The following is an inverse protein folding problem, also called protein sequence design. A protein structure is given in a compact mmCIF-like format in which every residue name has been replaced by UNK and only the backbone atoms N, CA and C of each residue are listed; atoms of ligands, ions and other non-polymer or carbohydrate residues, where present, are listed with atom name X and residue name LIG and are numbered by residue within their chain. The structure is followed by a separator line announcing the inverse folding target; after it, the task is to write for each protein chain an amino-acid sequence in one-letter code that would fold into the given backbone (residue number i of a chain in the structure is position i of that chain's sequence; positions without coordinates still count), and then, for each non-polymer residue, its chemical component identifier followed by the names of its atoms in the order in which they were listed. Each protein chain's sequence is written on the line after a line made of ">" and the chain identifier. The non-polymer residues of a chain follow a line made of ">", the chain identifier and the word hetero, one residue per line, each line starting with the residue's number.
data_IF_115485215701
#
_entry.id   IF_115485215701
#
_cell.length_a   1.000
_cell.length_b   1.000
_cell.length_c   1.000
_cell.angle_alpha   90.00
_cell.angle_beta   90.00
_cell.angle_gamma   90.00
#
_symmetry.space_group_name_H-M   'P 1'
#
loop_
_entity.id
_entity.type
_entity.pdbx_description
1 polymer ?
#
# COMPACT_ATOMS: atom_id res chain seq x y z
N UNK A 1 10.65 -2.60 13.40
CA UNK A 1 8.79 -2.94 13.45
C UNK A 1 8.27 -3.43 12.51
N UNK A 2 7.32 -4.67 12.99
CA UNK A 2 6.71 -5.61 12.02
C UNK A 2 6.52 -4.97 10.72
N UNK A 3 6.92 -5.53 9.69
CA UNK A 3 6.49 -5.17 8.05
C UNK A 3 5.29 -5.97 7.76
N UNK A 4 4.22 -5.47 7.43
CA UNK A 4 3.17 -5.75 6.67
C UNK A 4 3.56 -6.18 5.30
N UNK A 5 2.47 -7.41 4.83
CA UNK A 5 2.94 -7.87 3.33
C UNK A 5 0.94 -7.24 3.15
N UNK A 6 1.04 -6.99 1.79
CA UNK A 6 -0.76 -6.69 1.57
C UNK A 6 -0.74 -7.31 -0.21
N UNK A 7 -1.76 -8.02 -0.41
CA UNK A 7 -1.77 -8.32 -1.48
C UNK A 7 -3.33 -7.24 -1.78
N UNK A 8 -3.30 -6.52 -2.73
CA UNK A 8 -3.87 -5.48 -4.07
C UNK A 8 -4.18 -5.95 -4.93
N UNK A 9 -5.66 -5.54 -5.26
CA UNK A 9 -6.38 -6.04 -6.18
C UNK A 9 -6.35 -4.76 -7.14
N UNK A 10 -5.66 -4.40 -8.20
CA UNK A 10 -6.32 -3.78 -9.23
C UNK A 10 -6.66 -3.78 -10.53
N UNK A 11 -8.23 -3.49 -10.87
CA UNK A 11 -8.57 -3.73 -11.92
C UNK A 11 -8.93 -2.27 -12.77
N UNK A 12 -9.37 -1.70 -14.24
CA UNK A 12 -9.49 -0.60 -14.13
C UNK A 12 -11.02 -0.45 -14.59
N UNK A 13 -11.80 -1.32 -14.39
CA UNK A 13 -13.39 -1.09 -14.15
C UNK A 13 -13.52 -0.48 -12.69
N UNK A 14 -13.03 -0.95 -11.63
CA UNK A 14 -12.65 -0.16 -10.40
C UNK A 14 -11.54 1.35 -9.86
N UNK A 15 -12.49 2.56 -9.48
CA UNK A 15 -11.70 3.40 -9.22
C UNK A 15 -11.01 3.38 -8.13
N UNK A 16 -10.95 2.25 -7.13
CA UNK A 16 -9.68 2.36 -5.90
C UNK A 16 -9.54 1.21 -6.10
N UNK A 17 -7.98 0.57 -5.41
CA UNK A 17 -7.57 -0.96 -5.28
C UNK A 17 -8.09 -1.43 -4.22
N UNK A 18 -8.94 -2.56 -4.02
CA UNK A 18 -9.02 -3.52 -2.80
C UNK A 18 -7.89 -4.57 -2.42
N UNK A 19 -7.95 -3.94 -1.06
CA UNK A 19 -6.91 -5.25 -0.22
C UNK A 19 -7.30 -6.03 0.09
N UNK A 20 -6.91 -7.20 -0.74
CA UNK A 20 -7.78 -9.07 -0.53
C UNK A 20 -6.50 -9.62 -0.29
N UNK A 21 -5.52 -9.79 0.49
CA UNK A 21 -5.01 -10.22 1.29
C UNK A 21 -3.85 -9.33 2.30
N UNK A 22 -3.57 -9.56 3.62
CA UNK A 22 -2.85 -9.25 4.47
C UNK A 22 -2.12 -10.21 5.51
N UNK A 23 -0.67 -10.64 5.34
CA UNK A 23 0.45 -11.14 5.96
C UNK A 23 0.88 -10.18 7.16
N UNK A 24 0.99 -10.41 7.73
CA UNK A 24 1.79 -9.82 9.09
C UNK A 24 0.53 -9.24 10.47
N UNK A 25 1.19 -8.40 11.81
CA UNK A 25 0.29 -8.05 12.60
C UNK A 25 0.12 -6.44 11.89
N UNK A 26 -1.32 -6.25 12.84
CA UNK A 26 -1.44 -4.97 12.15
C UNK A 26 -2.92 -4.57 12.84
N UNK A 27 -3.44 -3.54 13.30
CA UNK A 27 -4.39 -3.15 13.74
C UNK A 27 -5.34 -2.55 13.01
N UNK A 28 -6.91 -2.69 12.96
CA UNK A 28 -7.74 -2.60 11.47
C UNK A 28 -7.23 -0.58 11.23
N UNK A 29 -6.61 -0.17 12.45
CA UNK A 29 -6.85 1.55 11.73
C UNK A 29 -5.24 1.65 10.99
N UNK A 30 -4.68 0.93 11.22
CA UNK A 30 -3.44 0.69 10.14
C UNK A 30 -3.75 0.29 9.01
N UNK A 31 -4.75 -0.69 8.86
CA UNK A 31 -5.18 -1.23 7.48
C UNK A 31 -5.95 -0.11 6.64
N UNK A 32 -6.46 0.96 7.59
CA UNK A 32 -6.99 1.71 6.77
C UNK A 32 -6.63 3.05 6.52
N UNK A 33 -5.80 3.31 7.46
CA UNK A 33 -4.06 4.19 6.94
C UNK A 33 -3.63 3.68 5.86
N UNK A 34 -3.17 2.76 5.74
CA UNK A 34 -2.10 1.95 4.46
C UNK A 34 -3.38 1.78 3.43
N UNK A 35 -4.44 1.65 3.51
CA UNK A 35 -5.89 2.04 2.30
C UNK A 35 -5.64 3.07 1.71
N UNK A 36 -6.15 4.49 2.68
CA UNK A 36 -6.03 5.49 2.47
C UNK A 36 -4.59 6.17 1.58
N UNK A 37 -3.79 6.03 2.22
CA UNK A 37 -1.86 6.34 1.44
C UNK A 37 -2.37 5.31 -0.03
N UNK A 38 -2.68 4.60 0.17
CA UNK A 38 -2.50 3.74 -1.42
C UNK A 38 -3.26 4.73 -1.96
N UNK A 39 -4.34 4.30 -1.77
CA UNK A 39 -5.82 5.65 -2.71
C UNK A 39 -5.03 6.96 -3.09
N UNK A 40 -4.18 7.52 -1.51
CA UNK A 40 -3.75 8.97 -2.01
C UNK A 40 -2.60 9.37 -2.94
N UNK A 41 -1.44 8.38 -2.88
CA UNK A 41 -0.50 8.26 -3.69
C UNK A 41 0.20 7.23 -4.18
N UNK A 42 -1.36 6.50 -5.09
CA UNK A 42 -1.17 5.33 -6.17
C UNK A 42 -0.42 5.92 -7.30
N UNK A 43 -0.72 7.12 -7.73
CA UNK A 43 -0.59 7.49 -8.98
C UNK A 43 -0.28 6.32 -10.27
N UNK A 44 0.66 6.93 -10.96
CA UNK A 44 1.13 5.61 -11.85
C UNK A 44 1.73 4.34 -11.35
N UNK A 45 1.71 4.46 -10.21
CA UNK A 45 2.51 3.16 -9.66
C UNK A 45 2.28 1.90 -9.69
N UNK A 46 0.71 1.88 -10.30
CA UNK A 46 -0.36 1.12 -10.39
C UNK A 46 -0.83 0.71 -11.61
N UNK A 47 -0.25 0.65 -12.68
CA UNK A 47 -0.67 0.81 -14.09
C UNK A 47 -1.25 -0.19 -14.71
N UNK A 48 -1.35 -1.38 -14.51
CA UNK A 48 -1.90 -2.67 -14.88
C UNK A 48 -3.12 -3.38 -13.70
N UNK A 49 -4.35 -4.10 -14.34
CA UNK A 49 -4.92 -4.72 -14.12
C UNK A 49 -4.21 -6.21 -13.60
N UNK A 50 -4.53 -6.43 -12.41
CA UNK A 50 -3.79 -7.75 -11.58
C UNK A 50 -3.80 -7.37 -9.89
N UNK A 51 -3.20 -8.26 -9.46
CA UNK A 51 -2.90 -8.47 -8.25
C UNK A 51 -1.26 -7.95 -7.83
N UNK A 52 -1.24 -6.85 -6.97
CA UNK A 52 -0.01 -6.07 -6.56
C UNK A 52 0.41 -6.71 -5.38
N UNK A 53 1.32 -7.56 -5.02
CA UNK A 53 1.83 -7.75 -3.61
C UNK A 53 2.73 -6.90 -3.34
N UNK A 54 2.47 -5.71 -2.29
CA UNK A 54 3.28 -4.51 -1.86
C UNK A 54 3.56 -4.92 -0.24
N UNK A 55 4.55 -4.51 0.09
CA UNK A 55 4.94 -4.51 1.69
C UNK A 55 5.12 -2.60 2.02
N UNK A 56 4.20 -3.23 2.81
CA UNK A 56 4.50 -2.01 3.81
C UNK A 56 5.34 -1.42 5.00
N UNK A 57 5.62 -0.43 5.59
CA UNK A 57 6.16 0.14 6.98
C UNK A 57 5.95 1.10 6.92
N UNK A 58 5.64 1.73 8.50
CA UNK A 58 5.50 2.75 9.19
C UNK A 58 7.14 3.79 9.10
N UNK A 59 7.02 4.58 8.33
CA UNK A 59 7.64 5.57 8.75
C UNK A 59 7.88 6.49 10.04
N UNK A 60 8.36 6.63 10.79
CA UNK A 60 8.42 7.57 12.01
C UNK A 60 8.25 8.82 12.01
N UNK A 61 8.26 9.65 10.78
CA UNK A 61 8.84 10.78 10.69
C UNK A 61 10.10 10.93 10.89
N UNK A 62 10.80 12.39 10.31
CA UNK A 62 11.94 13.25 11.29
C UNK A 62 11.83 14.13 11.82
N UNK A 63 12.56 14.06 12.95
CA UNK A 63 12.18 15.38 13.77
C UNK A 63 13.95 15.98 13.79
N UNK A 64 13.94 17.38 13.66
CA UNK A 64 15.18 18.13 13.37
C UNK A 64 15.50 17.81 15.41
N UNK A 65 17.10 18.95 15.41
CA UNK A 65 17.25 18.94 16.70
C UNK A 65 16.97 19.69 17.94
N UNK A 66 15.58 20.46 17.24
CA UNK A 66 14.78 21.04 18.63
C UNK A 66 13.01 20.30 18.35
N UNK A 67 13.10 18.90 18.40
CA UNK A 67 12.02 17.72 18.29
C UNK A 67 10.84 18.93 17.41
N UNK A 68 11.66 19.66 16.29
CA UNK A 68 10.16 20.30 15.39
C UNK A 68 10.76 19.35 14.23
N UNK A 69 8.65 18.53 13.59
CA UNK A 69 8.53 17.71 12.67
C UNK A 69 9.62 18.59 11.35
N UNK A 70 10.30 18.03 10.48
CA UNK A 70 10.55 17.82 8.81
C UNK A 70 10.08 16.90 8.33
N UNK A 71 9.52 15.67 8.78
CA UNK A 71 8.96 14.90 7.51
C UNK A 71 7.82 14.12 8.85
N UNK A 72 6.81 14.30 8.07
CA UNK A 72 5.62 13.34 9.13
C UNK A 72 5.96 12.06 9.15
N UNK A 73 5.19 11.48 9.92
CA UNK A 73 5.02 10.08 10.09
C UNK A 73 3.94 9.42 9.06
N UNK A 74 4.17 8.83 8.34
CA UNK A 74 2.81 7.92 7.39
C UNK A 74 3.22 6.66 7.24
N UNK A 75 2.24 5.86 6.59
CA UNK A 75 2.66 4.38 5.38
C UNK A 75 3.52 4.77 4.31
N UNK A 76 4.80 4.02 4.22
CA UNK A 76 5.48 4.28 2.88
C UNK A 76 4.83 2.51 2.40
N UNK A 77 4.87 1.82 1.21
CA UNK A 77 5.01 0.98 0.41
C UNK A 77 5.16 0.94 -0.54
N UNK A 78 6.03 -0.27 -0.82
CA UNK A 78 6.83 -0.71 -1.91
C UNK A 78 6.07 -2.10 -2.59
N UNK A 79 6.39 -2.08 -4.44
CA UNK A 79 5.92 -3.02 -4.88
C UNK A 79 7.00 -4.81 -4.89
N UNK A 80 6.53 -5.50 -4.52
CA UNK A 80 7.52 -6.89 -4.17
C UNK A 80 6.99 -7.68 -5.53
N UNK A 81 5.93 -8.17 -6.00
CA UNK A 81 5.28 -8.54 -7.02
C UNK A 81 4.24 -8.51 -7.34
N UNK A 82 4.08 -8.76 -8.50
CA UNK A 82 3.01 -8.18 -9.63
C UNK A 82 2.80 -9.67 -10.17
N UNK A 83 1.49 -9.79 -10.41
CA UNK A 83 0.42 -11.05 -10.89
C UNK A 83 -0.30 -10.18 -11.59
N UNK A 84 -0.53 -10.27 -13.06
CA UNK A 84 -1.45 -9.86 -13.96
C UNK A 84 -2.61 -10.82 -13.59
N UNK A 85 -3.94 -10.03 -14.16
CA UNK A 85 -5.38 -11.16 -14.32
C UNK A 85 -5.22 -11.81 -15.61
N UNK A 86 -5.39 -13.13 -15.02
CA UNK A 86 -5.38 -14.22 -16.60
C UNK A 86 -7.16 -14.11 -16.25
N UNK A 87 -7.51 -12.89 -17.15
CA UNK A 87 -9.27 -13.65 -17.74
C UNK A 87 -8.90 -14.13 -18.95
N UNK A 88 -9.71 -15.78 -19.10
CA UNK A 88 -9.53 -15.99 -20.34
C UNK A 88 -10.58 -15.33 -21.07
N UNK A 89 -9.99 -15.20 -22.60
CA UNK A 89 -10.75 -14.70 -23.44
C UNK A 89 -11.58 -15.50 -24.38
N UNK A 90 -13.12 -15.20 -24.25
CA UNK A 90 -14.43 -15.81 -24.02
C UNK A 90 -13.97 -16.70 -25.79
#
# INVERSE_FOLDING_TARGET
>A
MSKVIIDLLVMDDFTDPFICGVRGACTIEDLQAIEKEIIENRDERLPKDGTYTIETSLFKGQYGEYGRCELAPGWEWEIVEFSPLDIPEE
#
